data_IF_942774767960
#
_entry.id   IF_942774767960
#
_cell.length_a   1.000
_cell.length_b   1.000
_cell.length_c   1.000
_cell.angle_alpha   90.00
_cell.angle_beta   90.00
_cell.angle_gamma   90.00
#
_symmetry.space_group_name_H-M   'P 1'
#
loop_
_entity.id
_entity.type
_entity.pdbx_description
1 polymer ?
#
# COMPACT_ATOMS: atom_id res chain seq x y z
N UNK A 1 -10.10 -61.04 -44.36
CA UNK A 1 -11.47 -60.37 -45.01
C UNK A 1 -12.67 -60.48 -44.05
N UNK A 2 -13.42 -59.53 -43.72
CA UNK A 2 -13.12 -58.27 -44.10
C UNK A 2 -13.40 -57.60 -42.71
N UNK A 3 -13.31 -55.95 -42.54
CA UNK A 3 -13.18 -55.48 -42.05
C UNK A 3 -14.61 -53.97 -41.96
N UNK A 4 -16.34 -55.47 -42.20
CA UNK A 4 -17.17 -54.19 -42.89
C UNK A 4 -18.44 -54.27 -42.10
N UNK A 5 -17.69 -54.13 -40.98
CA UNK A 5 -19.38 -53.79 -39.79
C UNK A 5 -19.30 -52.61 -39.15
N UNK A 6 -18.13 -51.40 -39.78
CA UNK A 6 -18.25 -50.15 -39.21
C UNK A 6 -18.73 -49.17 -40.22
N UNK A 7 -20.06 -49.37 -40.65
CA UNK A 7 -20.79 -48.50 -41.34
C UNK A 7 -22.21 -48.69 -41.16
N UNK A 8 -22.47 -47.80 -39.58
CA UNK A 8 -24.04 -46.99 -39.73
C UNK A 8 -23.57 -45.92 -38.84
N UNK A 9 -24.21 -45.09 -39.24
CA UNK A 9 -24.60 -43.33 -38.73
C UNK A 9 -23.56 -42.62 -38.17
N UNK A 10 -22.63 -41.73 -38.90
CA UNK A 10 -22.31 -40.72 -39.15
C UNK A 10 -23.37 -39.33 -38.89
N UNK A 11 -23.88 -40.04 -37.90
CA UNK A 11 -24.87 -38.41 -38.18
C UNK A 11 -24.00 -36.93 -37.69
N UNK A 12 -23.40 -36.35 -38.51
CA UNK A 12 -23.43 -34.77 -38.31
C UNK A 12 -24.01 -33.72 -37.49
N UNK A 13 -23.25 -33.90 -36.25
CA UNK A 13 -24.11 -32.49 -35.00
C UNK A 13 -23.70 -31.52 -35.70
N UNK A 14 -24.53 -31.00 -36.37
CA UNK A 14 -24.55 -29.20 -36.90
C UNK A 14 -25.26 -28.65 -35.32
N UNK A 15 -24.25 -28.54 -34.68
CA UNK A 15 -24.38 -27.61 -33.16
C UNK A 15 -24.56 -26.55 -34.36
N UNK A 16 -25.80 -25.98 -33.95
CA UNK A 16 -26.53 -24.40 -33.97
C UNK A 16 -25.47 -23.47 -33.43
N UNK A 17 -24.89 -22.70 -34.15
CA UNK A 17 -23.69 -21.99 -33.64
C UNK A 17 -24.33 -20.69 -32.64
N UNK A 18 -25.29 -20.32 -32.43
CA UNK A 18 -26.14 -19.56 -31.69
C UNK A 18 -26.39 -19.17 -30.20
N UNK A 19 -26.47 -20.45 -29.48
CA UNK A 19 -26.83 -20.69 -28.51
C UNK A 19 -25.80 -19.95 -26.74
N UNK A 20 -25.22 -20.81 -27.30
CA UNK A 20 -23.66 -20.77 -26.38
C UNK A 20 -23.32 -19.27 -26.00
N UNK A 21 -23.13 -18.65 -27.70
CA UNK A 21 -22.85 -16.85 -28.02
C UNK A 21 -23.67 -16.14 -27.40
N UNK A 22 -25.03 -16.09 -27.37
CA UNK A 22 -25.87 -15.20 -27.24
C UNK A 22 -25.94 -15.53 -25.29
N UNK A 23 -25.37 -16.98 -24.43
CA UNK A 23 -25.97 -17.30 -23.28
C UNK A 23 -24.51 -16.24 -22.71
N UNK A 24 -23.18 -16.26 -23.12
CA UNK A 24 -21.72 -15.92 -22.52
C UNK A 24 -22.40 -14.02 -22.62
N UNK A 25 -23.04 -13.87 -23.94
CA UNK A 25 -22.80 -12.37 -24.09
C UNK A 25 -24.21 -11.70 -23.17
N UNK A 26 -25.01 -12.14 -22.89
CA UNK A 26 -25.98 -12.17 -21.70
C UNK A 26 -25.71 -12.22 -20.67
N UNK A 27 -24.18 -13.11 -19.86
CA UNK A 27 -24.09 -12.88 -18.76
C UNK A 27 -22.97 -11.89 -18.70
N UNK A 28 -22.25 -11.45 -19.75
CA UNK A 28 -21.28 -10.26 -19.82
C UNK A 28 -22.14 -8.93 -19.40
N UNK A 29 -23.12 -9.32 -20.05
CA UNK A 29 -23.90 -7.88 -19.94
C UNK A 29 -24.87 -7.92 -18.41
N UNK A 30 -25.03 -9.01 -18.19
CA UNK A 30 -25.72 -9.14 -16.55
C UNK A 30 -24.62 -9.19 -15.62
N UNK A 31 -23.49 -9.24 -16.12
CA UNK A 31 -22.51 -8.98 -14.97
C UNK A 31 -22.10 -7.49 -14.87
N UNK A 32 -21.86 -6.97 -16.31
CA UNK A 32 -21.86 -5.56 -16.17
C UNK A 32 -22.80 -4.26 -15.91
N UNK A 33 -23.91 -5.01 -15.79
CA UNK A 33 -25.13 -4.47 -15.09
C UNK A 33 -25.51 -4.53 -13.49
N UNK A 34 -24.13 -5.76 -13.25
CA UNK A 34 -24.53 -4.92 -11.68
C UNK A 34 -24.07 -3.37 -11.51
N UNK A 35 -25.15 -2.72 -11.11
CA UNK A 35 -25.40 -1.14 -10.50
C UNK A 35 -23.90 -1.30 -8.97
N UNK A 36 -22.30 -1.58 -9.00
CA UNK A 36 -21.40 -0.56 -8.49
C UNK A 36 -21.58 0.44 -9.23
N UNK A 37 -22.53 1.65 -8.38
CA UNK A 37 -22.64 2.95 -8.84
C UNK A 37 -21.25 3.35 -9.05
N UNK A 38 -20.91 3.51 -9.82
CA UNK A 38 -19.17 3.59 -10.40
C UNK A 38 -18.20 4.22 -9.34
N UNK A 39 -17.52 3.73 -8.67
CA UNK A 39 -16.66 4.18 -7.79
C UNK A 39 -15.88 5.12 -8.64
N UNK A 40 -16.48 6.20 -9.23
CA UNK A 40 -15.20 6.59 -10.01
C UNK A 40 -14.24 6.93 -9.89
N UNK A 41 -12.83 5.99 -10.44
CA UNK A 41 -11.68 6.01 -9.57
C UNK A 41 -10.97 7.30 -9.78
N UNK A 42 -11.56 7.91 -10.07
CA UNK A 42 -10.78 9.70 -10.18
C UNK A 42 -11.42 10.20 -8.95
N UNK A 43 -12.77 9.77 -8.48
CA UNK A 43 -13.67 10.42 -7.21
C UNK A 43 -12.91 9.83 -5.95
N UNK A 44 -12.13 8.91 -5.82
CA UNK A 44 -12.13 8.24 -4.96
C UNK A 44 -11.14 9.38 -4.13
N UNK A 45 -10.87 9.44 -2.74
CA UNK A 45 -10.75 10.43 -1.92
C UNK A 45 -8.90 10.12 -1.99
N UNK A 46 -8.59 11.08 -1.81
CA UNK A 46 -7.41 10.67 -2.47
C UNK A 46 -6.31 10.67 -0.85
N UNK A 47 -5.79 9.66 -0.95
CA UNK A 47 -4.79 8.95 0.35
C UNK A 47 -4.13 10.14 0.72
N UNK A 48 -4.53 10.72 1.66
CA UNK A 48 -3.54 11.64 2.82
C UNK A 48 -2.04 11.43 2.53
N UNK A 49 -1.37 11.60 1.85
CA UNK A 49 -0.25 11.43 1.66
C UNK A 49 0.59 12.06 3.21
N UNK A 50 0.95 11.51 3.71
CA UNK A 50 1.51 11.57 5.06
C UNK A 50 3.10 12.16 4.72
N UNK A 51 3.31 13.41 4.70
CA UNK A 51 4.76 14.14 4.21
C UNK A 51 5.38 13.40 5.12
N UNK A 52 6.60 12.85 4.45
CA UNK A 52 7.71 12.34 5.64
C UNK A 52 8.81 12.84 5.67
N UNK A 53 9.73 13.93 6.71
CA UNK A 53 10.50 14.74 6.44
C UNK A 53 11.70 13.87 6.67
N UNK A 54 12.95 13.56 5.74
CA UNK A 54 13.88 12.73 6.16
C UNK A 54 14.74 13.22 7.24
N UNK A 55 15.16 12.77 7.90
CA UNK A 55 16.04 12.92 8.87
C UNK A 55 17.39 11.92 9.11
N UNK A 56 18.55 12.35 9.19
CA UNK A 56 19.66 11.36 9.33
C UNK A 56 20.09 11.44 10.85
N UNK A 57 20.12 10.69 11.49
CA UNK A 57 20.50 10.16 12.86
C UNK A 57 22.50 9.50 12.59
N UNK A 58 22.91 9.59 13.55
CA UNK A 58 24.41 8.78 13.83
C UNK A 58 23.98 7.96 14.96
N UNK A 59 24.20 6.75 15.01
CA UNK A 59 24.38 5.86 15.68
C UNK A 59 25.85 5.05 15.77
N UNK A 60 26.30 4.41 16.55
CA UNK A 60 27.25 3.59 17.11
C UNK A 60 27.28 2.43 16.70
N UNK A 61 28.07 1.62 16.09
CA UNK A 61 28.21 0.61 15.53
C UNK A 61 27.18 -0.53 15.84
N UNK A 62 27.79 -0.63 17.18
CA UNK A 62 26.91 -1.59 17.74
C UNK A 62 25.26 -1.71 18.01
N UNK A 63 24.79 -0.10 18.31
CA UNK A 63 23.61 -0.10 18.18
C UNK A 63 22.75 -0.25 16.70
N UNK A 64 23.73 0.01 15.86
CA UNK A 64 22.80 -0.54 14.14
C UNK A 64 23.07 -2.01 13.96
N UNK A 65 24.12 -2.57 14.61
CA UNK A 65 23.90 -3.99 14.49
C UNK A 65 22.63 -4.92 15.13
N UNK A 66 22.55 -3.67 15.99
CA UNK A 66 21.25 -4.92 17.29
C UNK A 66 19.90 -4.11 16.47
N UNK A 67 19.95 -3.15 16.19
CA UNK A 67 19.00 -2.48 15.03
C UNK A 67 18.26 -3.21 13.91
N UNK A 68 19.34 -3.63 13.01
CA UNK A 68 19.63 -4.58 12.00
C UNK A 68 19.00 -5.92 12.51
N UNK A 69 19.54 -6.39 13.34
CA UNK A 69 19.35 -8.14 14.45
C UNK A 69 17.66 -8.11 14.19
N UNK A 70 17.32 -7.12 14.98
CA UNK A 70 15.62 -6.94 15.78
C UNK A 70 14.66 -6.98 14.33
N UNK A 71 15.67 -6.17 12.93
CA UNK A 71 14.37 -5.84 12.08
C UNK A 71 14.84 -7.06 11.09
N UNK A 72 15.70 -7.74 10.98
CA UNK A 72 15.44 -9.34 10.43
C UNK A 72 14.51 -9.98 11.27
N UNK A 73 14.36 -10.30 12.77
CA UNK A 73 13.38 -11.24 13.48
C UNK A 73 12.40 -10.12 13.36
N UNK A 74 11.73 -8.79 12.59
CA UNK A 74 10.56 -8.86 12.85
C UNK A 74 10.24 -8.92 11.00
N UNK A 75 10.78 -9.32 10.55
CA UNK A 75 10.99 -9.00 9.28
C UNK A 75 10.53 -7.00 8.18
N UNK A 76 11.53 -6.75 9.07
CA UNK A 76 11.01 -4.67 9.12
C UNK A 76 11.91 -4.48 8.72
N UNK A 77 11.92 -2.99 7.99
CA UNK A 77 13.46 -2.37 7.78
C UNK A 77 13.83 -1.50 9.35
N UNK A 78 14.90 -1.14 9.30
CA UNK A 78 15.21 -0.42 10.86
C UNK A 78 14.40 1.10 10.54
N UNK A 79 14.53 1.49 9.66
CA UNK A 79 13.69 2.92 9.54
C UNK A 79 12.25 2.71 9.71
N UNK A 80 11.57 1.52 9.74
CA UNK A 80 10.04 1.18 10.45
C UNK A 80 10.35 0.99 11.28
N UNK A 81 11.04 0.18 12.41
CA UNK A 81 11.45 -0.36 13.24
C UNK A 81 12.07 0.93 14.29
N UNK A 82 12.45 2.10 13.50
CA UNK A 82 12.74 3.14 14.54
C UNK A 82 11.88 4.37 14.51
N UNK A 83 10.84 4.63 13.14
CA UNK A 83 9.70 5.09 13.09
C UNK A 83 8.54 4.12 13.88
N UNK A 84 8.45 3.43 14.51
CA UNK A 84 7.57 2.43 15.30
C UNK A 84 7.93 3.17 16.72
N UNK A 85 9.08 2.87 17.06
CA UNK A 85 9.93 3.54 18.54
C UNK A 85 9.16 5.16 18.62
N UNK A 86 9.56 5.91 17.75
CA UNK A 86 9.84 7.37 17.72
C UNK A 86 8.00 7.91 17.91
N UNK A 87 7.07 7.24 16.96
CA UNK A 87 5.62 7.22 17.09
C UNK A 87 5.08 7.03 18.27
N UNK A 88 5.52 5.51 18.73
CA UNK A 88 4.85 5.27 20.40
C UNK A 88 5.08 6.50 21.39
N UNK A 89 6.62 6.88 20.97
CA UNK A 89 6.94 7.64 22.27
C UNK A 89 6.53 9.06 21.99
N UNK A 90 6.30 9.74 21.36
CA UNK A 90 5.82 11.18 20.55
C UNK A 90 4.24 11.36 21.27
N UNK A 91 3.53 9.89 20.62
CA UNK A 91 2.08 9.85 21.17
C UNK A 91 1.89 9.80 23.02
N UNK A 92 2.85 9.38 23.13
CA UNK A 92 2.84 9.05 24.93
C UNK A 92 2.91 10.24 25.12
N UNK A 93 4.14 11.13 24.85
CA UNK A 93 4.57 12.38 25.29
C UNK A 93 3.65 13.61 24.85
N UNK A 94 2.90 13.32 23.88
CA UNK A 94 2.04 14.54 23.48
C UNK A 94 0.84 14.38 24.49
N UNK A 95 0.34 13.35 24.70
CA UNK A 95 -1.00 12.83 25.48
C UNK A 95 -0.49 13.09 27.20
N UNK A 96 0.53 13.94 27.69
CA UNK A 96 0.94 14.17 28.57
C UNK A 96 1.50 15.14 28.77
N UNK A 97 1.90 16.16 27.84
CA UNK A 97 2.07 17.22 27.51
C UNK A 97 0.89 18.25 28.25
N UNK A 98 1.54 19.26 29.25
CA UNK A 98 0.90 20.37 29.54
C UNK A 98 -0.27 21.23 28.61
N UNK A 99 -1.11 21.58 29.03
CA UNK A 99 -1.89 23.01 27.98
C UNK A 99 -1.53 24.15 27.82
N UNK A 100 -0.58 24.04 28.62
CA UNK A 100 0.24 25.59 28.53
C UNK A 100 1.40 25.52 27.59
N UNK A 101 1.45 23.97 27.26
CA UNK A 101 2.47 24.00 26.24
C UNK A 101 3.35 24.34 25.02
N UNK A 102 3.44 25.23 24.49
CA UNK A 102 3.80 25.67 23.24
C UNK A 102 4.75 24.93 22.49
N UNK A 103 4.42 23.91 21.78
CA UNK A 103 5.51 23.20 21.01
C UNK A 103 6.03 23.62 20.19
N UNK A 104 5.70 24.97 19.50
CA UNK A 104 5.71 25.61 18.31
C UNK A 104 6.55 26.47 18.36
N UNK A 105 6.66 27.47 19.74
CA UNK A 105 7.33 28.18 20.32
C UNK A 105 8.70 27.29 20.40
N UNK A 106 9.16 26.64 21.08
CA UNK A 106 9.91 25.99 20.90
C UNK A 106 10.83 25.04 19.78
N UNK A 107 10.25 24.59 19.00
CA UNK A 107 10.43 24.55 18.05
C UNK A 107 11.22 25.49 16.86
N UNK A 108 11.01 26.48 16.81
CA UNK A 108 11.26 27.71 16.41
C UNK A 108 12.24 28.69 17.12
N UNK A 109 12.50 28.60 18.70
CA UNK A 109 14.03 28.59 19.20
C UNK A 109 15.08 27.62 19.05
N UNK A 110 14.85 26.29 18.77
CA UNK A 110 15.66 25.05 17.85
C UNK A 110 16.13 25.79 16.59
N UNK A 111 15.06 25.99 15.82
CA UNK A 111 15.64 26.45 14.62
C UNK A 111 16.33 27.84 14.27
N UNK A 112 16.19 28.58 15.65
CA UNK A 112 16.98 30.22 15.97
C UNK A 112 18.49 29.09 15.99
N UNK A 113 18.19 28.40 17.24
CA UNK A 113 19.43 28.50 17.72
C UNK A 113 20.56 27.78 16.93
N UNK A 114 20.25 26.41 15.92
CA UNK A 114 20.91 25.27 15.58
C UNK A 114 20.74 26.09 13.61
N UNK A 115 20.63 26.75 13.34
CA UNK A 115 20.53 27.99 12.21
C UNK A 115 22.11 28.26 11.97
N UNK A 116 22.55 26.65 10.74
CA UNK A 116 24.16 26.62 10.82
C UNK A 116 24.18 28.19 10.25
N UNK A 117 25.07 29.09 10.81
CA UNK A 117 25.25 30.19 9.68
C UNK A 117 25.88 29.74 8.59
N UNK A 118 25.03 30.35 7.48
CA UNK A 118 25.74 30.13 6.41
C UNK A 118 26.55 30.78 5.43
N UNK A 119 27.83 30.35 6.45
CA UNK A 119 29.17 31.64 6.16
C UNK A 119 29.08 31.63 4.33
N UNK A 120 28.57 32.69 4.07
CA UNK A 120 28.34 33.48 2.57
C UNK A 120 30.13 33.13 2.51
N UNK A 121 30.51 31.91 1.52
CA UNK A 121 32.03 32.07 0.85
C UNK A 121 31.91 32.75 -0.40
#
# INVERSE_FOLDING_TARGET
MALDIFKEDVCDIKIRKNDYQNKVDSIIEDTLDIDIEGVNLLDMKEEKKVKKIPLTIYLEEEELEILKSVSVLKNTTVQKTIGNLVKSTVNTTKANLPSDFNIHDMVKKYDKENKVKKNKK
#
